data_IF_303468011720
#
_entry.id   IF_303468011720
#
_cell.length_a   1.000
_cell.length_b   1.000
_cell.length_c   1.000
_cell.angle_alpha   90.00
_cell.angle_beta   90.00
_cell.angle_gamma   90.00
#
_symmetry.space_group_name_H-M   'P 1'
#
loop_
_entity.id
_entity.type
_entity.pdbx_description
1 polymer ?
#
# COMPACT_ATOMS: atom_id res chain seq x y z
N UNK A 1 -42.32 -41.70 62.50
CA UNK A 1 -42.34 -40.40 63.12
C UNK A 1 -42.04 -39.33 61.56
N UNK A 2 -43.10 -38.18 61.47
CA UNK A 2 -43.45 -37.71 60.37
C UNK A 2 -42.93 -36.56 61.13
N UNK A 3 -42.51 -35.32 60.07
CA UNK A 3 -42.21 -34.09 59.73
C UNK A 3 -41.22 -33.76 58.38
N UNK A 4 -41.74 -33.66 57.57
CA UNK A 4 -42.60 -32.48 56.70
C UNK A 4 -41.56 -31.12 56.97
N UNK A 5 -41.12 -30.67 55.73
CA UNK A 5 -40.66 -29.07 54.99
C UNK A 5 -39.65 -28.39 55.55
N UNK A 6 -38.77 -27.61 55.26
CA UNK A 6 -39.03 -26.33 54.55
C UNK A 6 -37.69 -26.32 53.59
N UNK A 7 -37.61 -25.74 52.50
CA UNK A 7 -37.37 -25.48 51.21
C UNK A 7 -36.47 -23.59 51.51
N UNK A 8 -35.01 -23.91 51.38
CA UNK A 8 -34.18 -22.80 51.08
C UNK A 8 -33.67 -22.76 50.09
N UNK A 9 -34.57 -22.34 48.29
CA UNK A 9 -33.88 -22.05 47.28
C UNK A 9 -32.80 -21.19 47.36
N UNK A 10 -31.23 -21.51 47.12
CA UNK A 10 -30.28 -20.59 46.63
C UNK A 10 -29.60 -20.75 45.50
N UNK A 11 -30.61 -19.80 44.51
CA UNK A 11 -29.90 -19.96 43.12
C UNK A 11 -28.84 -19.29 43.28
N UNK A 12 -27.73 -19.97 42.53
CA UNK A 12 -26.58 -19.49 42.33
C UNK A 12 -26.17 -19.66 40.82
N UNK A 13 -26.92 -18.81 39.83
CA UNK A 13 -25.83 -18.83 38.52
C UNK A 13 -24.46 -18.46 38.62
N UNK A 14 -23.62 -19.29 37.84
CA UNK A 14 -22.49 -18.98 37.81
C UNK A 14 -22.49 -18.91 36.50
N UNK A 15 -22.74 -17.59 35.64
CA UNK A 15 -22.16 -17.46 34.32
C UNK A 15 -20.67 -16.96 34.57
N UNK A 16 -20.13 -18.37 33.87
CA UNK A 16 -18.92 -17.99 33.52
C UNK A 16 -18.36 -16.92 32.65
N UNK A 17 -18.19 -16.31 32.74
CA UNK A 17 -17.67 -14.51 31.87
C UNK A 17 -16.17 -15.73 31.25
N UNK A 18 -16.66 -15.89 30.42
CA UNK A 18 -15.44 -16.72 28.84
C UNK A 18 -14.61 -14.89 28.67
N UNK A 19 -13.88 -14.16 29.26
CA UNK A 19 -13.46 -12.90 28.68
C UNK A 19 -12.59 -13.69 27.42
N UNK A 20 -13.51 -13.89 26.37
CA UNK A 20 -13.21 -13.38 25.05
C UNK A 20 -12.12 -12.50 24.77
N UNK A 21 -11.39 -12.78 24.95
CA UNK A 21 -9.81 -12.01 24.21
C UNK A 21 -10.36 -11.37 22.91
N UNK A 22 -10.31 -9.99 23.19
CA UNK A 22 -10.43 -9.13 22.12
C UNK A 22 -9.03 -9.35 21.08
N UNK A 23 -9.54 -10.18 20.02
CA UNK A 23 -8.68 -9.99 18.83
C UNK A 23 -8.47 -8.68 18.74
N UNK A 24 -7.10 -8.66 19.13
CA UNK A 24 -6.33 -6.81 18.18
C UNK A 24 -5.99 -7.34 16.80
N UNK A 25 -6.65 -7.43 15.88
CA UNK A 25 -6.45 -7.11 14.53
C UNK A 25 -5.27 -5.87 14.55
N UNK A 26 -3.88 -6.95 14.81
CA UNK A 26 -2.92 -5.90 14.56
C UNK A 26 -2.22 -5.56 13.07
N UNK A 27 -3.34 -5.09 12.41
CA UNK A 27 -3.50 -4.47 11.09
C UNK A 27 -2.47 -3.26 11.25
N UNK A 28 -1.29 -3.21 11.58
CA UNK A 28 -0.19 -2.28 11.18
C UNK A 28 0.41 -2.24 10.16
N UNK A 29 -0.08 -2.40 9.13
CA UNK A 29 0.85 -1.83 7.87
C UNK A 29 1.24 -0.59 8.02
N UNK A 30 2.70 -0.67 8.49
CA UNK A 30 3.18 0.67 8.26
C UNK A 30 4.05 0.43 7.18
N UNK A 31 3.07 0.89 5.90
CA UNK A 31 3.60 1.93 4.85
C UNK A 31 4.37 2.68 5.39
N UNK A 32 5.81 3.50 4.31
CA UNK A 32 6.22 4.93 5.11
C UNK A 32 4.95 6.10 5.23
N UNK A 33 5.47 6.53 6.53
CA UNK A 33 4.67 7.44 7.35
C UNK A 33 4.35 8.58 6.22
N UNK A 34 4.52 8.56 5.21
CA UNK A 34 4.25 9.65 3.94
C UNK A 34 3.92 9.12 2.60
N UNK A 35 3.77 7.85 2.30
CA UNK A 35 3.29 7.38 1.59
C UNK A 35 1.76 7.44 1.41
N UNK A 36 0.91 7.93 0.76
CA UNK A 36 -0.77 8.32 -0.04
C UNK A 36 -1.30 6.37 -0.47
N UNK A 37 -0.14 5.60 -0.25
CA UNK A 37 -0.24 4.48 -1.20
C UNK A 37 -0.86 3.54 0.06
N UNK A 38 -2.19 2.22 -0.38
CA UNK A 38 -2.45 1.43 0.56
C UNK A 38 -2.26 0.23 0.30
N UNK A 39 -1.40 -0.90 1.60
CA UNK A 39 -1.20 -1.82 1.13
C UNK A 39 -2.66 -3.09 1.42
N UNK A 40 -2.37 -3.84 0.76
CA UNK A 40 -3.32 -4.61 0.73
C UNK A 40 -3.22 -6.61 0.71
N UNK A 41 -3.94 -6.91 1.40
CA UNK A 41 -3.27 -8.97 0.85
C UNK A 41 -4.11 -9.46 0.60
N UNK A 42 -4.02 -10.51 -0.33
CA UNK A 42 -5.08 -11.00 -1.33
C UNK A 42 -4.10 -12.26 -2.06
N UNK A 43 -4.81 -12.57 -3.07
CA UNK A 43 -4.29 -13.86 -3.66
C UNK A 43 -4.63 -13.67 -5.13
N UNK A 44 -4.19 -13.87 -6.12
CA UNK A 44 -3.79 -14.27 -7.16
C UNK A 44 -4.81 -14.73 -7.97
N UNK A 45 -5.63 -13.90 -8.57
CA UNK A 45 -6.71 -15.20 -9.29
C UNK A 45 -7.00 -14.67 -10.99
N UNK A 46 -7.29 -15.55 -12.02
CA UNK A 46 -7.37 -15.04 -13.02
C UNK A 46 -8.87 -14.15 -13.11
N UNK A 47 -9.32 -13.38 -13.67
CA UNK A 47 -10.66 -12.66 -14.54
C UNK A 47 -10.70 -11.56 -15.70
N UNK A 48 -11.16 -12.28 -16.41
CA UNK A 48 -11.45 -12.16 -18.14
C UNK A 48 -10.27 -12.07 -18.65
N UNK A 49 -9.61 -12.91 -18.66
CA UNK A 49 -8.30 -13.56 -19.11
C UNK A 49 -6.77 -12.37 -18.78
N UNK A 50 -6.96 -12.38 -17.56
CA UNK A 50 -6.02 -10.68 -16.94
C UNK A 50 -5.68 -11.77 -15.36
N UNK A 51 -4.58 -11.68 -14.68
CA UNK A 51 -4.37 -11.91 -13.45
C UNK A 51 -5.11 -10.35 -12.74
N UNK A 52 -5.47 -10.64 -11.93
CA UNK A 52 -5.99 -10.02 -10.90
C UNK A 52 -5.94 -10.24 -8.86
N UNK A 53 -6.10 -9.41 -8.29
CA UNK A 53 -5.89 -9.98 -6.70
C UNK A 53 -6.81 -9.68 -6.46
N UNK A 54 -7.55 -10.70 -6.11
CA UNK A 54 -8.80 -10.92 -4.72
C UNK A 54 -8.48 -11.00 -3.55
N UNK A 55 -8.80 -9.74 -3.12
CA UNK A 55 -9.05 -9.79 -1.17
C UNK A 55 -9.72 -10.08 -0.29
N UNK A 56 -9.51 -10.29 0.96
CA UNK A 56 -10.82 -10.83 1.53
C UNK A 56 -12.12 -10.38 1.68
N UNK A 57 -12.65 -9.20 1.46
CA UNK A 57 -13.84 -8.20 0.96
C UNK A 57 -14.07 -8.47 -0.10
N UNK A 58 -13.40 -9.14 -0.62
CA UNK A 58 -14.07 -9.73 -2.34
C UNK A 58 -13.78 -8.90 -3.47
N UNK A 59 -13.21 -7.80 -3.22
CA UNK A 59 -12.93 -6.88 -4.14
C UNK A 59 -11.74 -7.38 -5.08
N UNK A 60 -11.60 -6.78 -6.63
CA UNK A 60 -10.62 -7.53 -7.10
C UNK A 60 -10.11 -6.59 -8.09
N UNK A 61 -8.46 -6.54 -8.04
CA UNK A 61 -7.57 -5.06 -8.18
C UNK A 61 -6.73 -5.74 -9.31
N UNK A 62 -7.38 -5.50 -11.00
CA UNK A 62 -6.51 -5.87 -11.72
C UNK A 62 -5.20 -6.07 -12.13
N UNK A 63 -4.33 -6.72 -12.21
CA UNK A 63 -2.78 -6.61 -11.96
C UNK A 63 -2.11 -5.97 -13.52
N UNK A 64 -1.37 -5.03 -13.84
CA UNK A 64 -0.53 -5.07 -14.87
C UNK A 64 0.49 -5.41 -14.93
N UNK A 65 0.90 -6.39 -16.30
CA UNK A 65 1.67 -7.49 -16.26
C UNK A 65 3.04 -6.90 -16.93
N UNK A 66 2.92 -5.37 -17.48
CA UNK A 66 3.56 -4.90 -17.79
C UNK A 66 4.23 -3.64 -17.12
N UNK A 67 3.45 -3.85 -15.69
CA UNK A 67 3.98 -3.35 -14.70
C UNK A 67 4.76 -4.03 -13.69
N UNK A 68 4.58 -5.02 -12.73
CA UNK A 68 4.43 -6.24 -12.12
C UNK A 68 5.77 -6.72 -12.55
N UNK A 69 6.69 -6.65 -13.68
CA UNK A 69 8.14 -7.27 -14.21
C UNK A 69 8.92 -5.70 -13.69
N UNK A 70 8.06 -4.33 -13.63
CA UNK A 70 8.55 -3.48 -13.38
C UNK A 70 8.96 -3.19 -12.00
N UNK A 71 8.84 -3.46 -11.14
CA UNK A 71 8.98 -4.06 -9.52
C UNK A 71 10.58 -5.01 -9.23
N UNK A 72 11.10 -5.29 -10.62
CA UNK A 72 11.99 -6.05 -9.87
C UNK A 72 11.44 -7.79 -9.29
N UNK A 73 10.53 -8.06 -9.17
CA UNK A 73 10.16 -9.51 -9.06
C UNK A 73 9.42 -10.07 -10.52
N UNK A 74 9.52 -11.77 -10.22
CA UNK A 74 8.64 -11.90 -11.27
C UNK A 74 7.43 -11.79 -10.86
N UNK A 75 6.45 -12.00 -12.15
CA UNK A 75 4.87 -11.93 -12.34
C UNK A 75 4.42 -13.37 -11.77
N UNK A 76 3.10 -12.67 -10.44
CA UNK A 76 2.66 -13.76 -9.50
C UNK A 76 2.24 -14.66 -10.42
N UNK A 77 1.48 -16.26 -10.14
CA UNK A 77 0.59 -16.79 -10.17
C UNK A 77 -0.92 -16.74 -9.98
N UNK A 78 -1.58 -17.50 -10.87
CA UNK A 78 -2.65 -17.79 -9.88
C UNK A 78 -2.75 -18.89 -8.80
N UNK A 79 -3.49 -18.33 -7.51
CA UNK A 79 -3.12 -18.76 -6.64
C UNK A 79 -1.91 -18.53 -5.50
N UNK A 80 -1.02 -17.30 -6.09
CA UNK A 80 -0.26 -16.67 -5.34
C UNK A 80 -0.41 -15.88 -4.09
N UNK A 81 -0.31 -15.92 -2.80
CA UNK A 81 -0.53 -14.81 -1.83
C UNK A 81 0.42 -14.04 -1.97
N UNK A 82 -0.10 -12.71 -2.31
CA UNK A 82 0.34 -11.40 -2.65
C UNK A 82 0.26 -10.35 -1.55
N UNK A 83 0.80 -9.29 -1.14
CA UNK A 83 0.60 -8.06 -1.03
C UNK A 83 0.67 -6.73 -2.08
N UNK A 84 0.04 -6.06 -2.09
CA UNK A 84 -0.35 -5.13 -3.75
C UNK A 84 -0.27 -3.84 -2.60
N UNK A 85 0.13 -3.23 -3.26
CA UNK A 85 0.36 -1.74 -3.36
C UNK A 85 -0.81 -1.22 -4.15
N UNK A 86 -1.65 -0.12 -3.46
CA UNK A 86 -2.70 0.34 -4.74
C UNK A 86 -2.71 2.64 -4.30
N UNK A 87 -3.04 2.75 -5.60
CA UNK A 87 -3.51 3.83 -5.29
C UNK A 87 -4.67 4.38 -5.21
N UNK A 88 -4.97 6.06 -4.61
CA UNK A 88 -6.08 6.47 -4.85
C UNK A 88 -6.97 6.25 -5.89
N UNK A 89 -6.97 5.57 -6.64
CA UNK A 89 -7.91 5.36 -8.11
C UNK A 89 -8.46 3.66 -8.06
N UNK A 90 -7.62 3.28 -6.87
CA UNK A 90 -7.56 1.69 -6.76
C UNK A 90 -6.54 0.69 -8.16
N UNK A 91 -5.72 1.72 -8.96
CA UNK A 91 -4.68 1.07 -9.37
C UNK A 91 -3.75 0.06 -8.74
N UNK A 92 -3.49 -1.02 -8.92
CA UNK A 92 -2.25 -1.54 -8.81
C UNK A 92 -1.26 -0.85 -8.62
N UNK A 93 -0.29 -0.44 -8.23
CA UNK A 93 1.34 0.46 -8.35
C UNK A 93 2.44 -1.07 -8.02
N UNK A 94 2.18 -1.97 -7.02
CA UNK A 94 3.34 -3.11 -6.71
C UNK A 94 2.60 -3.91 -6.34
N UNK A 95 3.39 -5.02 -6.60
CA UNK A 95 2.87 -6.49 -6.20
C UNK A 95 4.39 -7.77 -5.56
N UNK A 96 4.01 -7.70 -4.17
CA UNK A 96 5.05 -8.25 -3.50
C UNK A 96 4.14 -9.42 -3.30
N UNK A 97 5.53 -10.59 -2.60
CA UNK A 97 5.13 -11.81 -2.00
C UNK A 97 4.37 -11.72 -0.68
N UNK A 98 3.35 -12.05 -0.66
CA UNK A 98 2.88 -12.01 1.30
C UNK A 98 3.78 -12.09 2.16
N UNK A 99 4.18 -10.94 2.87
CA UNK A 99 4.42 -10.20 4.39
C UNK A 99 5.81 -9.66 3.95
N UNK A 100 5.80 -9.22 2.35
CA UNK A 100 6.97 -8.61 2.16
C UNK A 100 6.45 -6.89 1.79
N UNK A 101 6.91 -5.95 2.13
CA UNK A 101 6.91 -4.47 1.31
C UNK A 101 7.77 -4.14 0.63
N UNK A 102 6.96 -3.15 0.03
CA UNK A 102 7.77 -2.41 -0.75
C UNK A 102 8.78 -1.17 -0.43
N UNK A 103 10.19 -1.21 -0.57
CA UNK A 103 10.90 -0.76 -0.01
C UNK A 103 11.49 0.23 -1.04
N UNK A 104 10.42 1.60 -1.09
CA UNK A 104 10.64 3.20 -1.63
C UNK A 104 11.83 4.16 -0.92
N UNK A 105 12.27 4.65 -1.92
CA UNK A 105 12.96 5.78 -1.60
C UNK A 105 12.70 7.04 -1.81
N UNK A 106 13.58 8.07 -1.19
CA UNK A 106 13.21 9.08 -1.32
C UNK A 106 14.25 9.98 -2.33
N UNK A 107 14.44 11.16 -3.04
CA UNK A 107 14.98 11.74 -3.32
C UNK A 107 14.26 13.30 -3.51
N UNK A 108 15.41 14.14 -3.10
CA UNK A 108 14.47 15.79 -3.00
C UNK A 108 15.65 16.39 -3.98
N UNK A 109 15.22 17.15 -4.72
CA UNK A 109 15.38 17.75 -5.71
C UNK A 109 14.67 19.27 -6.60
N UNK A 110 15.46 19.51 -7.35
CA UNK A 110 14.42 20.85 -7.81
C UNK A 110 14.30 20.33 -9.80
N UNK A 111 12.98 20.26 -9.77
CA UNK A 111 12.51 20.05 -11.35
C UNK A 111 13.27 20.52 -12.29
N UNK A 112 14.27 20.07 -13.15
CA UNK A 112 14.85 20.63 -14.49
C UNK A 112 14.05 20.49 -15.21
N UNK A 113 13.35 19.61 -15.77
CA UNK A 113 12.56 19.47 -16.83
C UNK A 113 11.45 18.43 -16.61
N UNK A 114 10.43 18.34 -16.94
CA UNK A 114 9.25 17.17 -17.47
C UNK A 114 9.31 16.97 -18.58
N UNK A 115 9.55 15.46 -19.37
CA UNK A 115 9.56 14.76 -20.45
C UNK A 115 8.19 13.88 -20.12
N UNK A 116 6.84 14.54 -20.25
CA UNK A 116 5.83 13.50 -20.59
C UNK A 116 5.11 13.28 -21.89
N UNK A 117 6.41 13.15 -23.05
CA UNK A 117 6.05 11.49 -23.77
C UNK A 117 7.10 10.88 -23.73
N UNK A 118 8.07 11.39 -22.90
CA UNK A 118 9.55 9.85 -22.24
C UNK A 118 8.40 9.42 -21.03
N UNK A 119 7.87 9.58 -20.32
CA UNK A 119 7.39 9.26 -18.95
C UNK A 119 8.45 9.54 -17.64
N UNK A 120 9.13 10.82 -17.92
CA UNK A 120 10.35 11.32 -17.25
C UNK A 120 10.91 12.51 -16.67
N UNK A 121 10.93 12.60 -15.23
CA UNK A 121 11.27 13.68 -14.83
C UNK A 121 13.23 14.10 -14.67
N UNK A 122 13.78 14.86 -15.15
CA UNK A 122 14.60 15.15 -14.54
C UNK A 122 14.94 16.25 -13.30
N UNK A 123 15.29 15.62 -12.48
CA UNK A 123 15.91 16.33 -10.96
C UNK A 123 16.96 16.96 -10.58
N UNK A 124 17.41 17.80 -10.23
CA UNK A 124 18.67 18.26 -9.61
C UNK A 124 18.89 18.23 -8.24
N UNK A 125 19.85 17.02 -7.76
CA UNK A 125 20.01 16.60 -6.67
C UNK A 125 21.48 17.27 -6.21
N UNK A 126 21.54 16.51 -4.93
CA UNK A 126 22.69 16.83 -4.17
C UNK A 126 24.08 15.70 -4.83
N UNK A 127 23.65 14.80 -5.74
CA UNK A 127 24.69 14.13 -6.72
C UNK A 127 24.61 14.60 -7.93
N UNK A 128 23.92 15.79 -8.47
CA UNK A 128 23.68 16.48 -9.51
C UNK A 128 22.50 16.12 -10.28
N UNK A 129 22.47 16.38 -11.48
CA UNK A 129 20.93 15.98 -12.49
C UNK A 129 21.15 14.58 -12.70
N UNK A 130 19.97 14.48 -12.25
CA UNK A 130 19.40 12.66 -12.51
C UNK A 130 18.04 12.69 -13.36
N UNK A 131 18.29 11.76 -14.11
CA UNK A 131 17.05 11.83 -14.49
C UNK A 131 15.92 10.55 -14.14
N UNK A 132 14.84 10.21 -13.72
CA UNK A 132 14.17 9.25 -13.37
C UNK A 132 13.05 8.84 -13.97
N UNK A 133 12.57 7.34 -14.22
CA UNK A 133 11.09 7.69 -15.31
C UNK A 133 10.15 7.62 -14.22
N UNK A 134 8.58 7.42 -14.31
CA UNK A 134 7.76 7.92 -13.98
C UNK A 134 6.57 6.89 -13.95
N UNK A 135 6.54 6.53 -13.25
CA UNK A 135 5.00 5.41 -13.30
C UNK A 135 3.60 6.09 -13.47
N UNK A 136 3.78 7.44 -13.61
CA UNK A 136 2.01 7.80 -13.28
C UNK A 136 2.54 9.44 -14.22
N UNK A 137 1.90 9.21 -14.96
CA UNK A 137 1.63 10.73 -16.43
C UNK A 137 1.29 11.85 -15.83
N UNK A 138 0.49 12.07 -14.66
CA UNK A 138 0.04 13.34 -14.28
C UNK A 138 0.45 13.95 -12.86
N UNK A 139 1.24 14.64 -12.66
CA UNK A 139 1.83 15.30 -11.34
C UNK A 139 0.56 16.48 -11.43
N UNK A 140 0.75 16.97 -9.94
CA UNK A 140 0.20 17.87 -9.36
C UNK A 140 0.67 19.00 -10.34
N UNK A 141 -0.47 19.97 -10.67
CA UNK A 141 -0.11 21.48 -10.93
C UNK A 141 1.07 22.51 -10.35
N UNK A 142 1.25 22.18 -9.49
CA UNK A 142 2.48 22.40 -8.42
C UNK A 142 3.71 22.46 -9.11
N UNK A 143 3.88 21.00 -9.51
CA UNK A 143 4.99 20.56 -10.07
C UNK A 143 5.55 20.67 -11.02
N UNK A 144 6.33 21.70 -11.32
CA UNK A 144 6.85 22.31 -12.87
C UNK A 144 8.32 23.19 -13.04
N UNK A 145 9.14 23.00 -13.85
CA UNK A 145 10.14 23.54 -13.98
C UNK A 145 10.48 24.53 -12.89
N UNK A 146 11.69 24.04 -12.19
CA UNK A 146 12.35 25.09 -10.93
C UNK A 146 11.37 24.95 -9.31
N UNK A 147 10.71 23.97 -9.63
CA UNK A 147 9.45 23.51 -8.45
C UNK A 147 10.69 22.85 -7.45
N UNK A 148 11.09 22.84 -5.94
CA UNK A 148 11.85 21.74 -5.54
C UNK A 148 10.96 21.01 -5.18
N UNK A 149 11.37 19.43 -4.72
CA UNK A 149 10.13 18.39 -4.64
C UNK A 149 11.13 17.36 -4.05
N UNK A 150 9.85 16.61 -3.38
CA UNK A 150 10.35 15.09 -2.82
C UNK A 150 9.53 14.24 -3.52
N UNK A 151 10.31 13.90 -4.49
CA UNK A 151 9.96 12.24 -5.29
C UNK A 151 10.36 11.01 -4.63
N UNK A 152 9.27 10.55 -4.26
CA UNK A 152 9.16 8.61 -4.13
C UNK A 152 9.75 7.84 -5.24
N UNK A 153 10.20 6.98 -4.49
CA UNK A 153 10.83 6.08 -6.05
C UNK A 153 10.58 4.77 -5.60
N UNK A 154 10.33 3.93 -6.19
CA UNK A 154 10.00 1.98 -6.17
C UNK A 154 11.27 1.61 -6.16
N UNK A 155 11.74 -0.10 -6.13
CA UNK A 155 12.77 -0.78 -5.55
C UNK A 155 13.59 -0.09 -6.95
N UNK A 156 12.82 -0.31 -8.00
CA UNK A 156 13.14 -0.17 -9.51
C UNK A 156 13.90 1.32 -10.19
N UNK A 157 13.47 1.87 -8.80
CA UNK A 157 13.85 3.40 -9.52
C UNK A 157 12.85 4.40 -9.86
N UNK A 158 11.85 3.90 -10.50
CA UNK A 158 10.97 4.99 -11.13
C UNK A 158 9.56 5.78 -10.03
N UNK A 159 9.62 6.93 -10.02
CA UNK A 159 9.26 7.80 -9.49
C UNK A 159 7.70 7.11 -9.15
N UNK A 160 6.78 6.61 -8.26
CA UNK A 160 5.49 6.59 -7.68
C UNK A 160 4.58 7.33 -7.43
N UNK A 161 5.27 8.58 -6.80
CA UNK A 161 4.67 10.35 -6.59
C UNK A 161 5.82 11.17 -6.29
N UNK A 162 5.19 12.50 -6.34
CA UNK A 162 5.43 13.79 -6.37
C UNK A 162 4.85 14.84 -5.65
N UNK A 163 5.50 14.90 -4.71
CA UNK A 163 4.96 16.07 -3.67
C UNK A 163 6.14 17.54 -3.53
N UNK A 164 5.49 18.50 -3.67
CA UNK A 164 6.11 19.90 -3.69
C UNK A 164 6.54 20.06 -2.17
N UNK A 165 7.61 20.24 -1.99
CA UNK A 165 8.63 20.16 -0.90
C UNK A 165 8.04 21.80 -0.06
N UNK A 166 7.08 21.15 0.90
CA UNK A 166 6.90 23.08 1.44
C UNK A 166 7.57 23.59 1.69
N UNK A 167 7.28 24.85 1.45
CA UNK A 167 8.52 26.14 1.23
C UNK A 167 7.94 26.23 3.02
N UNK A 168 9.40 25.89 4.00
CA UNK A 168 9.78 25.95 5.47
C UNK A 168 9.36 27.85 4.99
N UNK A 169 8.43 28.28 5.98
CA UNK A 169 8.28 29.93 6.18
C UNK A 169 9.95 30.11 6.82
N UNK A 170 10.85 31.06 6.05
CA UNK A 170 12.10 31.41 6.62
C UNK A 170 11.57 33.00 7.35
#
# INVERSE_FOLDING_TARGET
MSKLFIYVCMVVAVVGMTSQVGRADESSHKGSPNSHHQELQGVVVEKGGALAVKVPNGSTYQLNENRAERHGHALPKAGDEVTVVIDENNMVLEVHPKGTEGKHRFVTGEVVSIGTMQNEITLKTAKGEQKFPLEKQVLSASIKDGARVRAELNEAGHIIDVHPEKSGAH
#
